data_IF_482930028043
#
_entry.id   IF_482930028043
#
_cell.length_a   1.000
_cell.length_b   1.000
_cell.length_c   1.000
_cell.angle_alpha   90.00
_cell.angle_beta   90.00
_cell.angle_gamma   90.00
#
_symmetry.space_group_name_H-M   'P 1'
#
loop_
_entity.id
_entity.type
_entity.pdbx_description
1 polymer ?
2 non-polymer ?
3 non-polymer ?
4 non-polymer ?
5 water ?
#
# COMPACT_ATOMS: atom_id res chain seq x y z
N UNK A 38 1.18 27.51 -5.33
CA UNK A 38 2.66 27.31 -5.50
C UNK A 38 3.11 26.04 -6.24
N UNK A 39 2.23 25.06 -6.44
CA UNK A 39 2.63 23.76 -6.99
C UNK A 39 3.46 22.89 -6.01
N UNK A 40 3.22 23.07 -4.72
CA UNK A 40 3.86 22.29 -3.67
C UNK A 40 2.88 21.63 -2.68
N UNK A 41 1.59 21.95 -2.79
CA UNK A 41 0.59 21.47 -1.84
C UNK A 41 0.33 19.97 -1.98
N UNK A 42 -0.05 19.36 -0.86
CA UNK A 42 -0.44 17.95 -0.88
C UNK A 42 -1.65 17.66 -1.74
N UNK A 43 -1.68 16.49 -2.39
CA UNK A 43 -2.87 16.04 -3.12
C UNK A 43 -3.58 14.95 -2.33
N UNK A 44 -4.86 15.19 -2.06
CA UNK A 44 -5.67 14.28 -1.23
C UNK A 44 -6.45 13.26 -2.02
N UNK A 45 -6.13 13.12 -3.33
CA UNK A 45 -6.61 12.03 -4.18
C UNK A 45 -5.44 11.13 -4.60
N UNK A 46 -4.31 11.26 -3.89
CA UNK A 46 -3.10 10.46 -4.14
C UNK A 46 -2.78 9.65 -2.88
N UNK A 47 -2.84 8.32 -3.03
CA UNK A 47 -2.72 7.36 -1.93
C UNK A 47 -1.44 6.58 -2.04
N UNK A 48 -0.59 6.59 -1.01
CA UNK A 48 0.67 5.90 -1.10
C UNK A 48 0.69 4.74 -0.08
N UNK A 49 0.89 3.51 -0.59
CA UNK A 49 0.77 2.32 0.28
C UNK A 49 1.97 2.23 1.20
N UNK A 50 1.66 2.18 2.50
CA UNK A 50 2.64 2.30 3.60
C UNK A 50 2.61 1.05 4.51
N UNK A 51 3.81 0.60 4.87
CA UNK A 51 3.96 -0.62 5.65
C UNK A 51 4.62 -0.22 6.99
N UNK A 52 4.00 -0.68 8.09
CA UNK A 52 4.37 -0.36 9.47
C UNK A 52 4.92 -1.58 10.22
N UNK A 53 5.46 -2.55 9.49
CA UNK A 53 5.82 -3.86 10.06
C UNK A 53 7.34 -4.00 10.35
N UNK A 54 8.11 -2.91 10.25
CA UNK A 54 9.55 -2.94 10.49
C UNK A 54 9.86 -2.72 11.97
N UNK A 55 10.94 -3.28 12.49
CA UNK A 55 11.39 -2.92 13.84
C UNK A 55 12.84 -2.56 13.88
N UNK A 56 13.24 -1.94 14.99
CA UNK A 56 14.65 -1.71 15.30
C UNK A 56 14.98 -2.11 16.72
N UNK A 57 16.25 -2.33 16.97
CA UNK A 57 16.68 -2.59 18.32
C UNK A 57 16.34 -1.40 19.23
N UNK A 58 16.45 -0.19 18.69
CA UNK A 58 16.25 1.03 19.49
C UNK A 58 14.85 1.07 20.14
N UNK A 59 13.83 0.75 19.35
CA UNK A 59 12.43 0.83 19.81
C UNK A 59 11.82 -0.53 20.17
N UNK A 60 11.98 -1.53 19.30
CA UNK A 60 11.30 -2.82 19.42
C UNK A 60 12.13 -3.90 20.08
N UNK A 61 13.43 -3.68 20.18
CA UNK A 61 14.35 -4.70 20.67
C UNK A 61 14.63 -5.81 19.68
N UNK A 62 14.24 -5.60 18.43
CA UNK A 62 14.47 -6.56 17.37
C UNK A 62 14.25 -5.92 16.00
N UNK A 63 14.91 -6.51 15.00
CA UNK A 63 14.80 -6.16 13.56
C UNK A 63 13.74 -6.95 12.71
N UNK A 64 12.48 -6.77 13.14
CA UNK A 64 11.34 -7.42 12.49
C UNK A 64 11.24 -6.95 11.03
N UNK A 65 10.93 -7.92 10.15
CA UNK A 65 10.82 -7.75 8.70
C UNK A 65 12.15 -7.52 8.00
N UNK A 66 13.10 -6.79 8.59
CA UNK A 66 14.45 -6.76 8.00
C UNK A 66 15.01 -8.19 7.95
N UNK A 67 14.68 -8.97 8.99
CA UNK A 67 14.81 -10.43 8.98
C UNK A 67 13.53 -11.04 8.42
N UNK A 68 13.68 -12.03 7.53
CA UNK A 68 12.50 -12.58 6.84
C UNK A 68 12.82 -13.98 6.30
N UNK A 69 11.85 -14.87 6.36
CA UNK A 69 11.97 -16.17 5.74
C UNK A 69 12.09 -16.06 4.22
N UNK A 70 12.91 -16.92 3.62
CA UNK A 70 13.00 -17.04 2.17
C UNK A 70 11.91 -18.04 1.77
N UNK A 71 11.09 -17.62 0.80
CA UNK A 71 9.98 -18.46 0.33
C UNK A 71 10.50 -19.64 -0.51
N UNK A 72 9.99 -20.85 -0.28
CA UNK A 72 10.30 -21.96 -1.21
C UNK A 72 9.71 -21.71 -2.59
N UNK A 73 10.30 -22.35 -3.57
CA UNK A 73 9.82 -22.24 -4.96
C UNK A 73 8.52 -23.09 -5.03
N UNK A 74 7.37 -22.46 -5.35
CA UNK A 74 6.12 -23.25 -5.47
C UNK A 74 6.13 -24.34 -6.56
N UNK A 75 7.07 -24.23 -7.49
CA UNK A 75 7.19 -25.23 -8.57
C UNK A 75 8.38 -26.18 -8.33
N UNK A 76 9.09 -26.04 -7.21
CA UNK A 76 10.44 -26.62 -7.01
C UNK A 76 10.57 -27.90 -6.20
N UNK A 77 9.45 -28.57 -5.93
CA UNK A 77 9.49 -29.88 -5.30
C UNK A 77 9.68 -29.86 -3.79
N UNK A 78 9.61 -31.06 -3.20
CA UNK A 78 9.62 -31.22 -1.75
C UNK A 78 11.04 -31.17 -1.17
N UNK A 79 11.10 -30.94 0.14
CA UNK A 79 12.36 -30.96 0.87
C UNK A 79 13.27 -29.77 0.68
N UNK A 80 12.73 -28.64 0.21
CA UNK A 80 13.51 -27.40 0.15
C UNK A 80 13.77 -26.89 1.56
N UNK A 81 14.97 -26.36 1.75
CA UNK A 81 15.35 -25.74 3.02
C UNK A 81 15.85 -24.35 2.65
N UNK A 82 14.92 -23.46 2.23
CA UNK A 82 15.35 -22.16 1.68
C UNK A 82 16.07 -21.24 2.65
N UNK A 83 15.81 -21.41 3.94
CA UNK A 83 16.47 -20.62 4.96
C UNK A 83 15.82 -19.26 5.17
N UNK A 84 16.59 -18.39 5.81
CA UNK A 84 16.10 -17.08 6.24
C UNK A 84 17.15 -16.02 6.04
N UNK A 85 16.68 -14.81 5.83
CA UNK A 85 17.54 -13.63 5.78
C UNK A 85 17.57 -13.12 7.24
N UNK A 86 18.78 -12.93 7.80
CA UNK A 86 18.81 -12.69 9.27
C UNK A 86 18.55 -11.25 9.73
N UNK A 87 18.46 -10.29 8.82
CA UNK A 87 18.23 -8.90 9.23
C UNK A 87 19.37 -8.25 9.98
N UNK A 88 20.59 -8.68 9.68
CA UNK A 88 21.80 -8.04 10.20
C UNK A 88 22.02 -6.77 9.39
N UNK A 89 22.99 -5.96 9.81
CA UNK A 89 23.32 -4.76 9.01
C UNK A 89 23.69 -5.14 7.56
N UNK A 90 24.42 -6.23 7.42
CA UNK A 90 24.94 -6.65 6.14
C UNK A 90 23.91 -7.35 5.26
N UNK A 91 22.91 -8.01 5.85
CA UNK A 91 21.96 -8.87 5.13
C UNK A 91 20.52 -8.65 5.57
N UNK A 92 19.81 -7.82 4.80
CA UNK A 92 18.41 -7.50 5.05
C UNK A 92 17.52 -8.04 3.93
N UNK A 93 16.22 -8.11 4.20
CA UNK A 93 15.24 -8.71 3.31
C UNK A 93 14.74 -7.72 2.26
N UNK A 94 15.69 -7.23 1.46
CA UNK A 94 15.42 -6.31 0.34
C UNK A 94 16.56 -6.44 -0.63
N UNK A 95 16.28 -6.16 -1.92
CA UNK A 95 17.34 -6.01 -2.92
C UNK A 95 17.96 -4.61 -2.90
N UNK A 96 17.30 -3.67 -2.21
CA UNK A 96 17.76 -2.28 -2.01
C UNK A 96 18.09 -2.06 -0.51
N UNK A 97 18.61 -0.89 -0.16
CA UNK A 97 19.02 -0.61 1.22
C UNK A 97 18.50 0.78 1.64
N UNK A 98 17.72 0.86 2.72
CA UNK A 98 17.14 2.14 3.13
C UNK A 98 18.18 3.20 3.54
N UNK A 99 17.98 4.45 3.09
CA UNK A 99 18.77 5.57 3.61
C UNK A 99 18.69 5.66 5.14
N UNK A 100 17.52 5.37 5.70
CA UNK A 100 17.31 5.45 7.15
C UNK A 100 17.79 4.22 7.93
N UNK A 101 18.37 3.22 7.24
CA UNK A 101 18.85 2.00 7.85
C UNK A 101 17.71 1.08 8.29
N UNK A 102 18.03 0.12 9.19
CA UNK A 102 17.07 -0.87 9.69
C UNK A 102 16.23 -0.19 10.76
N UNK A 103 15.23 0.58 10.33
CA UNK A 103 14.43 1.40 11.21
C UNK A 103 13.27 0.64 11.86
N UNK A 104 12.79 1.19 12.98
CA UNK A 104 11.53 0.77 13.57
C UNK A 104 10.37 1.64 13.09
N UNK A 105 9.30 0.98 12.67
CA UNK A 105 8.04 1.65 12.37
C UNK A 105 7.36 2.30 13.57
N UNK A 106 7.82 1.99 14.79
CA UNK A 106 7.35 2.59 16.02
C UNK A 106 8.26 3.69 16.58
N UNK A 107 9.31 4.05 15.84
CA UNK A 107 10.24 5.10 16.29
C UNK A 107 9.63 6.46 15.89
N UNK A 108 9.19 7.26 16.86
CA UNK A 108 8.61 8.57 16.51
C UNK A 108 9.52 9.45 15.64
N UNK A 109 10.85 9.32 15.78
CA UNK A 109 11.74 10.15 15.00
C UNK A 109 11.79 9.67 13.51
N UNK A 110 11.67 8.37 13.29
CA UNK A 110 11.53 7.87 11.90
C UNK A 110 10.22 8.35 11.32
N UNK A 111 9.15 8.30 12.10
CA UNK A 111 7.83 8.69 11.59
C UNK A 111 7.84 10.16 11.15
N UNK A 112 8.49 11.01 11.93
CA UNK A 112 8.64 12.42 11.54
C UNK A 112 9.27 12.54 10.15
N UNK A 113 10.38 11.84 9.98
CA UNK A 113 11.10 11.83 8.69
C UNK A 113 10.24 11.31 7.55
N UNK A 114 9.52 10.21 7.79
CA UNK A 114 8.61 9.71 6.76
C UNK A 114 7.55 10.76 6.38
N UNK A 115 6.99 11.47 7.34
CA UNK A 115 5.97 12.49 7.01
C UNK A 115 6.58 13.63 6.20
N UNK A 116 7.83 14.00 6.51
CA UNK A 116 8.50 15.00 5.68
C UNK A 116 8.74 14.47 4.26
N UNK A 117 9.00 13.17 4.11
CA UNK A 117 9.11 12.56 2.76
C UNK A 117 7.78 12.59 2.00
N UNK A 118 6.67 12.33 2.68
CA UNK A 118 5.33 12.45 2.07
C UNK A 118 5.09 13.90 1.61
N UNK A 119 5.49 14.86 2.42
CA UNK A 119 5.36 16.28 2.01
C UNK A 119 6.20 16.55 0.75
N UNK A 120 7.44 16.07 0.70
CA UNK A 120 8.26 16.23 -0.51
C UNK A 120 7.61 15.60 -1.75
N UNK A 121 6.97 14.44 -1.57
CA UNK A 121 6.34 13.71 -2.67
C UNK A 121 4.98 14.28 -3.06
N UNK A 122 4.40 15.13 -2.19
CA UNK A 122 3.06 15.71 -2.39
C UNK A 122 1.92 14.69 -2.27
N UNK A 123 2.22 13.54 -1.63
CA UNK A 123 1.24 12.48 -1.48
C UNK A 123 0.44 12.73 -0.20
N UNK A 124 -0.82 13.15 -0.32
CA UNK A 124 -1.58 13.53 0.84
C UNK A 124 -2.21 12.43 1.67
N UNK A 125 -2.27 11.20 1.14
CA UNK A 125 -2.89 10.10 1.89
C UNK A 125 -1.92 8.92 2.04
N UNK A 126 -1.73 8.50 3.29
CA UNK A 126 -0.95 7.34 3.68
C UNK A 126 -1.95 6.18 3.84
N UNK A 127 -1.80 5.16 2.99
CA UNK A 127 -2.73 4.03 2.95
C UNK A 127 -2.05 2.87 3.73
N UNK A 128 -2.41 2.79 5.02
CA UNK A 128 -1.73 1.96 6.03
C UNK A 128 -2.12 0.49 6.00
N UNK A 129 -1.15 -0.38 5.73
CA UNK A 129 -1.37 -1.85 5.85
C UNK A 129 -1.96 -2.16 7.21
N UNK A 130 -2.96 -3.05 7.23
CA UNK A 130 -3.64 -3.37 8.49
C UNK A 130 -3.93 -4.85 8.54
N UNK A 131 -3.31 -5.50 9.55
CA UNK A 131 -3.24 -6.95 9.68
C UNK A 131 -4.06 -7.52 10.84
N UNK A 132 -4.79 -6.66 11.55
CA UNK A 132 -5.64 -7.11 12.66
C UNK A 132 -4.85 -7.95 13.67
N UNK A 133 -3.71 -7.40 14.10
CA UNK A 133 -2.86 -8.15 15.02
C UNK A 133 -3.45 -8.21 16.43
N UNK A 134 -4.32 -7.27 16.81
CA UNK A 134 -5.02 -7.27 18.12
C UNK A 134 -3.99 -7.32 19.26
N UNK A 135 -3.00 -6.46 19.18
CA UNK A 135 -1.95 -6.37 20.20
C UNK A 135 -1.64 -4.92 20.48
N UNK A 136 -1.19 -4.67 21.68
CA UNK A 136 -0.76 -3.37 22.18
C UNK A 136 0.18 -2.62 21.21
N UNK A 137 1.12 -3.36 20.65
CA UNK A 137 2.15 -2.79 19.79
C UNK A 137 1.53 -2.17 18.53
N UNK A 138 0.57 -2.90 17.94
CA UNK A 138 -0.19 -2.38 16.77
C UNK A 138 -0.96 -1.11 17.11
N UNK A 139 -1.67 -1.16 18.23
CA UNK A 139 -2.49 -0.01 18.63
C UNK A 139 -1.60 1.21 18.87
N UNK A 140 -0.47 1.00 19.53
CA UNK A 140 0.45 2.13 19.78
C UNK A 140 0.97 2.74 18.46
N UNK A 141 1.40 1.88 17.55
CA UNK A 141 1.99 2.32 16.32
C UNK A 141 0.98 3.11 15.46
N UNK A 142 -0.27 2.62 15.39
CA UNK A 142 -1.27 3.33 14.61
C UNK A 142 -1.47 4.74 15.17
N UNK A 143 -1.56 4.88 16.50
CA UNK A 143 -1.69 6.19 17.10
C UNK A 143 -0.50 7.10 16.78
N UNK A 144 0.71 6.55 16.85
CA UNK A 144 1.90 7.34 16.54
C UNK A 144 1.89 7.82 15.09
N UNK A 145 1.47 6.96 14.16
CA UNK A 145 1.41 7.33 12.73
C UNK A 145 0.38 8.44 12.50
N UNK A 146 -0.82 8.31 13.08
CA UNK A 146 -1.82 9.36 12.96
C UNK A 146 -1.29 10.69 13.52
N UNK A 147 -0.67 10.64 14.71
CA UNK A 147 -0.16 11.87 15.32
C UNK A 147 0.89 12.53 14.42
N UNK A 148 1.83 11.74 13.92
CA UNK A 148 2.91 12.30 13.09
C UNK A 148 2.35 12.86 11.78
N UNK A 149 1.43 12.13 11.18
CA UNK A 149 0.78 12.58 9.94
C UNK A 149 0.09 13.94 10.13
N UNK A 150 -0.61 14.11 11.24
CA UNK A 150 -1.38 15.34 11.40
C UNK A 150 -0.50 16.57 11.51
N UNK A 151 0.72 16.42 12.04
CA UNK A 151 1.61 17.59 12.13
C UNK A 151 1.96 18.17 10.75
N UNK A 152 1.84 17.37 9.70
CA UNK A 152 2.15 17.76 8.35
C UNK A 152 0.93 17.80 7.43
N UNK A 153 -0.28 17.72 8.00
CA UNK A 153 -1.55 17.74 7.25
C UNK A 153 -1.70 16.52 6.32
N UNK A 154 -0.98 15.43 6.63
CA UNK A 154 -1.18 14.18 5.91
C UNK A 154 -2.38 13.44 6.52
N UNK A 155 -3.09 12.71 5.67
CA UNK A 155 -4.25 11.92 6.08
C UNK A 155 -3.89 10.44 6.03
N UNK A 156 -4.63 9.64 6.78
CA UNK A 156 -4.43 8.20 6.89
C UNK A 156 -5.72 7.46 6.60
N UNK A 157 -5.64 6.47 5.71
CA UNK A 157 -6.73 5.51 5.50
C UNK A 157 -6.13 4.11 5.70
N UNK A 158 -6.99 3.09 5.74
CA UNK A 158 -6.54 1.72 6.01
C UNK A 158 -6.65 0.82 4.78
N UNK A 159 -5.62 -0.03 4.63
CA UNK A 159 -5.52 -1.04 3.58
C UNK A 159 -5.73 -2.38 4.29
N UNK A 160 -6.95 -2.92 4.17
CA UNK A 160 -7.36 -4.09 4.92
C UNK A 160 -6.83 -5.36 4.28
N UNK A 161 -5.90 -6.01 4.98
CA UNK A 161 -5.17 -7.16 4.49
C UNK A 161 -5.93 -8.46 4.71
N UNK A 162 -5.48 -9.57 4.10
CA UNK A 162 -6.17 -10.87 4.26
C UNK A 162 -5.75 -11.57 5.56
N UNK A 163 -6.24 -11.05 6.66
CA UNK A 163 -5.98 -11.60 7.99
C UNK A 163 -6.74 -12.92 8.19
N UNK A 164 -6.32 -13.74 9.18
CA UNK A 164 -6.93 -15.08 9.33
C UNK A 164 -8.44 -15.04 9.54
N UNK A 165 -9.15 -15.88 8.78
CA UNK A 165 -10.61 -16.02 8.88
C UNK A 165 -11.34 -14.72 8.53
N UNK A 166 -10.70 -13.82 7.78
CA UNK A 166 -11.38 -12.61 7.35
C UNK A 166 -12.69 -13.00 6.66
N UNK A 167 -13.76 -12.30 6.98
CA UNK A 167 -15.10 -12.52 6.39
C UNK A 167 -15.89 -11.24 6.54
N UNK A 168 -17.09 -11.14 5.94
CA UNK A 168 -17.76 -9.84 5.99
C UNK A 168 -18.25 -9.44 7.38
N UNK A 169 -18.50 -10.41 8.26
CA UNK A 169 -18.97 -10.09 9.62
C UNK A 169 -17.81 -9.48 10.44
N UNK A 170 -16.66 -10.16 10.52
CA UNK A 170 -15.56 -9.54 11.24
C UNK A 170 -15.01 -8.31 10.50
N UNK A 171 -15.12 -8.23 9.18
CA UNK A 171 -14.77 -6.96 8.49
C UNK A 171 -15.65 -5.82 8.98
N UNK A 172 -16.96 -6.07 9.08
CA UNK A 172 -17.83 -5.01 9.59
C UNK A 172 -17.41 -4.60 11.00
N UNK A 173 -17.16 -5.61 11.86
CA UNK A 173 -16.78 -5.33 13.24
C UNK A 173 -15.49 -4.50 13.29
N UNK A 174 -14.55 -4.82 12.40
CA UNK A 174 -13.28 -4.10 12.35
C UNK A 174 -13.38 -2.71 11.74
N UNK A 175 -14.26 -2.52 10.75
CA UNK A 175 -14.53 -1.19 10.24
C UNK A 175 -15.14 -0.32 11.35
N UNK A 176 -16.12 -0.86 12.08
CA UNK A 176 -16.71 -0.17 13.23
C UNK A 176 -15.63 0.20 14.24
N UNK A 177 -14.75 -0.75 14.56
CA UNK A 177 -13.71 -0.49 15.53
C UNK A 177 -12.75 0.61 15.06
N UNK A 178 -12.33 0.55 13.82
CA UNK A 178 -11.37 1.56 13.30
C UNK A 178 -12.01 2.95 13.22
N UNK A 179 -13.28 3.04 12.79
CA UNK A 179 -13.95 4.33 12.75
C UNK A 179 -14.19 4.85 14.17
N UNK A 180 -14.60 3.97 15.09
CA UNK A 180 -14.82 4.39 16.48
C UNK A 180 -13.52 4.88 17.14
N UNK A 181 -12.42 4.13 16.96
CA UNK A 181 -11.15 4.45 17.64
C UNK A 181 -10.46 5.67 17.00
N UNK A 182 -10.51 5.76 15.66
CA UNK A 182 -9.68 6.72 14.93
C UNK A 182 -10.45 7.75 14.12
N UNK A 183 -11.77 7.59 13.96
CA UNK A 183 -12.53 8.44 13.06
C UNK A 183 -12.55 9.91 13.45
N UNK A 184 -12.40 10.20 14.74
CA UNK A 184 -12.34 11.60 15.19
C UNK A 184 -10.92 12.15 15.25
N UNK A 185 -9.91 11.35 14.93
CA UNK A 185 -8.55 11.86 14.88
C UNK A 185 -8.47 12.83 13.69
N UNK A 186 -7.84 14.01 13.86
CA UNK A 186 -7.78 14.98 12.76
C UNK A 186 -7.09 14.49 11.47
N UNK A 187 -6.23 13.49 11.56
CA UNK A 187 -5.58 12.93 10.37
C UNK A 187 -6.37 11.80 9.71
N UNK A 188 -7.51 11.36 10.26
CA UNK A 188 -8.27 10.27 9.63
C UNK A 188 -8.86 10.78 8.31
N UNK A 189 -8.62 10.05 7.22
CA UNK A 189 -9.08 10.45 5.88
C UNK A 189 -10.59 10.34 5.67
N UNK A 190 -11.17 11.35 5.02
CA UNK A 190 -12.50 11.24 4.45
C UNK A 190 -12.50 11.86 3.05
N UNK A 191 -13.33 11.29 2.17
CA UNK A 191 -13.57 11.79 0.81
C UNK A 191 -15.06 12.08 0.77
N UNK A 192 -15.39 13.34 0.56
CA UNK A 192 -16.77 13.81 0.55
C UNK A 192 -17.61 13.26 1.72
N UNK A 193 -17.01 13.29 2.89
CA UNK A 193 -17.66 12.87 4.12
C UNK A 193 -17.54 11.42 4.51
N UNK A 194 -16.94 10.58 3.64
CA UNK A 194 -16.85 9.14 3.92
C UNK A 194 -15.42 8.67 4.10
N UNK A 195 -15.19 7.82 5.12
CA UNK A 195 -13.93 7.09 5.15
C UNK A 195 -13.72 6.29 3.86
N UNK A 196 -12.47 5.91 3.60
CA UNK A 196 -12.16 5.05 2.43
C UNK A 196 -11.28 3.89 2.89
N UNK A 197 -11.61 2.66 2.45
CA UNK A 197 -10.77 1.49 2.71
C UNK A 197 -10.41 0.83 1.38
N UNK A 198 -9.15 0.40 1.27
CA UNK A 198 -8.73 -0.51 0.19
C UNK A 198 -8.80 -1.93 0.73
N UNK A 199 -9.32 -2.88 -0.04
CA UNK A 199 -9.45 -4.27 0.40
C UNK A 199 -8.58 -5.17 -0.46
N UNK A 200 -7.44 -5.61 0.12
CA UNK A 200 -6.51 -6.45 -0.62
C UNK A 200 -7.08 -7.86 -0.77
N UNK A 201 -6.89 -8.47 -1.95
CA UNK A 201 -7.34 -9.83 -2.28
C UNK A 201 -8.86 -9.98 -1.91
N UNK A 202 -9.62 -8.95 -2.28
CA UNK A 202 -11.07 -8.98 -2.12
C UNK A 202 -11.77 -10.13 -2.82
N UNK A 203 -11.12 -10.71 -3.85
CA UNK A 203 -11.63 -11.92 -4.54
C UNK A 203 -11.65 -13.17 -3.65
N UNK A 204 -10.95 -13.16 -2.52
CA UNK A 204 -11.01 -14.29 -1.59
C UNK A 204 -12.39 -14.38 -0.94
N UNK A 205 -13.29 -13.38 -1.18
CA UNK A 205 -14.63 -13.38 -0.58
C UNK A 205 -15.65 -13.29 -1.70
N UNK A 206 -16.65 -14.17 -1.69
CA UNK A 206 -17.66 -14.24 -2.73
C UNK A 206 -18.50 -12.97 -2.80
N UNK A 207 -18.91 -12.57 -4.02
CA UNK A 207 -19.83 -11.44 -4.14
C UNK A 207 -21.10 -11.56 -3.29
N UNK A 208 -21.64 -12.79 -3.16
CA UNK A 208 -22.85 -12.96 -2.35
C UNK A 208 -22.62 -12.57 -0.86
N UNK A 209 -21.42 -12.78 -0.35
CA UNK A 209 -21.04 -12.31 0.99
C UNK A 209 -20.85 -10.80 1.01
N UNK A 210 -20.10 -10.26 0.05
CA UNK A 210 -19.91 -8.81 0.00
C UNK A 210 -21.24 -8.05 -0.06
N UNK A 211 -22.22 -8.56 -0.81
CA UNK A 211 -23.53 -7.90 -0.97
C UNK A 211 -24.18 -7.65 0.40
N UNK A 212 -23.98 -8.58 1.34
CA UNK A 212 -24.57 -8.44 2.67
C UNK A 212 -24.06 -7.23 3.43
N UNK A 213 -22.81 -6.86 3.18
CA UNK A 213 -22.14 -5.74 3.79
C UNK A 213 -22.32 -4.43 3.01
N UNK A 214 -22.33 -4.54 1.66
CA UNK A 214 -22.14 -3.38 0.79
C UNK A 214 -23.35 -2.98 -0.04
N UNK A 215 -24.35 -3.84 -0.22
CA UNK A 215 -25.60 -3.37 -0.81
C UNK A 215 -26.39 -2.57 0.22
N UNK A 216 -27.13 -1.53 -0.21
CA UNK A 216 -27.98 -0.82 0.76
C UNK A 216 -29.00 -1.74 1.45
N UNK A 217 -29.38 -2.83 0.78
CA UNK A 217 -30.32 -3.80 1.34
C UNK A 217 -29.68 -4.96 2.05
N UNK A 218 -28.35 -4.96 2.15
CA UNK A 218 -27.69 -6.12 2.71
C UNK A 218 -28.00 -6.38 4.18
N UNK A 219 -27.95 -7.66 4.54
CA UNK A 219 -28.26 -8.13 5.87
C UNK A 219 -27.52 -7.40 7.00
N UNK A 220 -26.24 -7.06 6.73
CA UNK A 220 -25.37 -6.37 7.71
C UNK A 220 -24.83 -5.10 7.06
N UNK A 221 -25.66 -4.38 6.33
CA UNK A 221 -25.15 -3.26 5.53
C UNK A 221 -24.45 -2.20 6.40
N UNK A 222 -23.45 -1.56 5.81
CA UNK A 222 -22.91 -0.30 6.32
C UNK A 222 -23.54 0.91 5.64
N UNK A 223 -24.29 0.71 4.56
CA UNK A 223 -24.83 1.89 3.85
C UNK A 223 -25.86 2.59 4.74
N UNK A 224 -25.83 3.92 4.72
CA UNK A 224 -26.74 4.77 5.49
C UNK A 224 -26.55 4.68 7.02
N UNK A 225 -25.46 4.07 7.45
CA UNK A 225 -25.11 3.98 8.86
C UNK A 225 -23.95 4.93 9.17
N UNK A 226 -23.65 5.03 10.46
CA UNK A 226 -22.48 5.78 10.94
C UNK A 226 -21.18 5.25 10.42
N UNK A 227 -21.19 4.01 9.91
CA UNK A 227 -19.97 3.31 9.54
C UNK A 227 -19.85 3.11 8.05
N UNK A 228 -20.63 3.88 7.27
CA UNK A 228 -20.52 3.83 5.81
C UNK A 228 -19.10 4.26 5.39
N UNK A 229 -18.65 3.75 4.24
CA UNK A 229 -17.30 4.04 3.75
C UNK A 229 -17.26 3.75 2.24
N UNK A 230 -16.33 4.38 1.55
CA UNK A 230 -15.97 4.00 0.19
C UNK A 230 -15.09 2.73 0.25
N UNK A 231 -15.55 1.65 -0.37
CA UNK A 231 -14.89 0.36 -0.31
C UNK A 231 -14.31 0.10 -1.69
N UNK A 232 -12.99 0.01 -1.74
CA UNK A 232 -12.24 -0.09 -3.00
C UNK A 232 -11.65 -1.51 -3.08
N UNK A 233 -12.18 -2.34 -3.99
CA UNK A 233 -11.73 -3.72 -4.11
C UNK A 233 -10.60 -3.87 -5.12
N UNK A 234 -9.93 -5.02 -5.08
CA UNK A 234 -8.78 -5.28 -5.91
C UNK A 234 -9.20 -5.95 -7.22
N UNK A 235 -9.11 -5.17 -8.31
CA UNK A 235 -9.36 -5.70 -9.68
C UNK A 235 -8.14 -6.45 -10.15
N UNK A 236 -8.25 -7.76 -10.31
CA UNK A 236 -7.14 -8.61 -10.75
C UNK A 236 -7.20 -8.96 -12.24
N UNK A 237 -8.13 -9.84 -12.60
CA UNK A 237 -8.09 -10.54 -13.89
C UNK A 237 -8.96 -9.87 -14.96
N UNK A 238 -9.51 -10.66 -15.90
CA UNK A 238 -10.11 -10.07 -17.10
C UNK A 238 -11.48 -9.45 -16.81
N UNK A 239 -11.95 -8.54 -17.69
CA UNK A 239 -13.26 -7.92 -17.49
C UNK A 239 -14.41 -8.90 -17.38
N UNK A 240 -14.33 -10.03 -18.08
CA UNK A 240 -15.44 -10.99 -18.03
C UNK A 240 -15.69 -11.51 -16.62
N UNK A 241 -14.63 -11.59 -15.83
CA UNK A 241 -14.68 -11.98 -14.44
C UNK A 241 -14.90 -10.76 -13.51
N UNK A 242 -14.13 -9.70 -13.72
CA UNK A 242 -14.08 -8.62 -12.73
C UNK A 242 -15.30 -7.70 -12.80
N UNK A 243 -15.86 -7.47 -14.00
CA UNK A 243 -17.01 -6.55 -14.10
C UNK A 243 -18.19 -7.07 -13.24
N UNK A 244 -18.64 -8.35 -13.44
CA UNK A 244 -19.75 -8.80 -12.60
C UNK A 244 -19.39 -8.91 -11.12
N UNK A 245 -18.13 -9.25 -10.83
CA UNK A 245 -17.67 -9.31 -9.44
C UNK A 245 -17.89 -7.96 -8.74
N UNK A 246 -17.36 -6.89 -9.35
CA UNK A 246 -17.42 -5.59 -8.71
C UNK A 246 -18.88 -5.11 -8.56
N UNK A 247 -19.69 -5.33 -9.59
CA UNK A 247 -21.11 -4.94 -9.54
C UNK A 247 -21.87 -5.73 -8.48
N UNK A 248 -21.72 -7.05 -8.50
CA UNK A 248 -22.47 -7.94 -7.62
C UNK A 248 -22.03 -7.81 -6.17
N UNK A 249 -20.77 -7.43 -5.96
CA UNK A 249 -20.23 -7.22 -4.60
C UNK A 249 -20.56 -5.86 -4.05
N UNK A 250 -21.03 -4.92 -4.92
CA UNK A 250 -21.37 -3.54 -4.49
C UNK A 250 -20.18 -2.73 -3.99
N UNK A 251 -18.98 -3.01 -4.51
CA UNK A 251 -17.85 -2.11 -4.23
C UNK A 251 -18.10 -0.72 -4.80
N UNK A 252 -17.55 0.28 -4.12
CA UNK A 252 -17.63 1.64 -4.61
C UNK A 252 -16.61 1.93 -5.70
N UNK A 253 -15.56 1.12 -5.78
CA UNK A 253 -14.50 1.35 -6.76
C UNK A 253 -13.50 0.20 -6.71
N UNK A 254 -12.39 0.37 -7.42
CA UNK A 254 -11.41 -0.66 -7.52
C UNK A 254 -10.02 -0.06 -7.76
N UNK A 255 -9.01 -0.81 -7.31
CA UNK A 255 -7.60 -0.51 -7.50
C UNK A 255 -6.90 -1.74 -8.04
N UNK A 256 -5.63 -1.61 -8.42
CA UNK A 256 -4.94 -2.71 -9.11
C UNK A 256 -3.71 -3.26 -8.37
N UNK A 257 -3.17 -2.45 -7.43
CA UNK A 257 -2.00 -2.73 -6.56
C UNK A 257 -0.66 -2.99 -7.26
N UNK A 258 -0.56 -4.03 -8.07
CA UNK A 258 0.77 -4.55 -8.42
C UNK A 258 1.60 -3.51 -9.15
N UNK A 259 2.85 -3.33 -8.70
CA UNK A 259 3.77 -2.41 -9.33
C UNK A 259 4.36 -2.92 -10.63
N UNK A 260 4.33 -4.25 -10.85
CA UNK A 260 4.92 -4.88 -12.03
C UNK A 260 3.94 -4.91 -13.18
N UNK A 261 4.26 -4.16 -14.25
CA UNK A 261 3.35 -4.11 -15.40
C UNK A 261 3.15 -5.52 -15.97
N UNK A 262 1.91 -5.85 -16.31
CA UNK A 262 1.60 -7.13 -16.92
C UNK A 262 1.46 -8.30 -15.97
N UNK A 263 1.64 -8.07 -14.66
CA UNK A 263 1.50 -9.16 -13.69
C UNK A 263 0.07 -9.73 -13.70
N UNK A 264 -0.91 -8.83 -13.81
CA UNK A 264 -2.30 -9.17 -13.97
C UNK A 264 -2.88 -8.30 -15.12
N UNK A 265 -4.10 -8.62 -15.55
CA UNK A 265 -4.82 -7.76 -16.48
C UNK A 265 -4.92 -6.34 -15.89
N UNK A 266 -5.28 -6.25 -14.62
CA UNK A 266 -5.46 -4.98 -13.99
C UNK A 266 -4.21 -4.13 -13.88
N UNK A 267 -3.05 -4.77 -13.75
CA UNK A 267 -1.76 -4.06 -13.66
C UNK A 267 -1.07 -3.94 -15.04
N UNK A 268 -1.85 -4.05 -16.12
CA UNK A 268 -1.37 -3.80 -17.48
C UNK A 268 -1.90 -2.44 -17.95
N UNK A 269 -1.03 -1.40 -17.96
CA UNK A 269 -1.57 -0.04 -18.12
C UNK A 269 -2.29 0.25 -19.43
N UNK A 270 -2.02 -0.50 -20.49
CA UNK A 270 -2.80 -0.31 -21.72
C UNK A 270 -4.31 -0.64 -21.54
N UNK A 271 -4.70 -1.32 -20.46
CA UNK A 271 -6.11 -1.55 -20.16
C UNK A 271 -6.78 -0.43 -19.42
N UNK A 272 -6.02 0.55 -18.94
CA UNK A 272 -6.58 1.53 -18.02
C UNK A 272 -7.62 2.48 -18.64
N UNK A 273 -7.45 2.90 -19.89
CA UNK A 273 -8.49 3.70 -20.55
C UNK A 273 -9.84 2.97 -20.54
N UNK A 274 -9.85 1.70 -20.92
CA UNK A 274 -11.07 0.89 -20.98
C UNK A 274 -11.66 0.64 -19.58
N UNK A 275 -10.77 0.40 -18.60
CA UNK A 275 -11.23 0.19 -17.21
C UNK A 275 -11.89 1.47 -16.67
N UNK A 276 -11.30 2.61 -16.99
CA UNK A 276 -11.90 3.90 -16.58
C UNK A 276 -13.26 4.14 -17.23
N UNK A 277 -13.37 3.85 -18.53
CA UNK A 277 -14.66 4.01 -19.24
C UNK A 277 -15.74 3.17 -18.58
N UNK A 278 -15.42 1.92 -18.24
CA UNK A 278 -16.38 1.05 -17.55
C UNK A 278 -16.72 1.61 -16.16
N UNK A 279 -15.70 2.05 -15.44
CA UNK A 279 -15.95 2.64 -14.13
C UNK A 279 -16.94 3.82 -14.20
N UNK A 280 -16.68 4.73 -15.11
CA UNK A 280 -17.53 5.90 -15.26
C UNK A 280 -18.97 5.50 -15.63
N UNK A 281 -19.13 4.55 -16.56
CA UNK A 281 -20.45 4.06 -16.97
C UNK A 281 -21.23 3.42 -15.83
N UNK A 282 -20.51 2.88 -14.82
CA UNK A 282 -21.13 2.11 -13.74
C UNK A 282 -21.05 2.79 -12.37
N UNK A 283 -20.69 4.08 -12.34
CA UNK A 283 -20.63 4.85 -11.09
C UNK A 283 -19.60 4.34 -10.08
N UNK A 284 -18.47 3.81 -10.57
CA UNK A 284 -17.39 3.29 -9.75
C UNK A 284 -16.16 4.18 -9.82
N UNK A 285 -15.40 4.21 -8.72
CA UNK A 285 -14.15 4.96 -8.62
C UNK A 285 -12.94 4.07 -8.94
N UNK A 286 -12.25 4.36 -10.05
CA UNK A 286 -11.03 3.62 -10.42
C UNK A 286 -9.81 4.35 -9.90
N UNK A 287 -9.00 3.62 -9.11
CA UNK A 287 -7.79 4.15 -8.49
C UNK A 287 -6.61 3.26 -8.95
N UNK A 288 -6.14 3.46 -10.20
CA UNK A 288 -5.02 2.63 -10.66
C UNK A 288 -3.79 2.79 -9.77
N UNK A 289 -3.02 1.70 -9.66
CA UNK A 289 -1.78 1.70 -8.86
C UNK A 289 -0.55 1.77 -9.79
N UNK A 290 0.33 2.73 -9.47
CA UNK A 290 1.57 2.93 -10.23
C UNK A 290 2.74 2.69 -9.30
N UNK A 291 3.84 2.18 -9.85
CA UNK A 291 5.05 2.02 -9.05
C UNK A 291 6.29 2.23 -9.85
N UNK A 292 7.45 2.33 -9.17
CA UNK A 292 8.70 2.70 -9.82
C UNK A 292 9.52 1.53 -10.38
N UNK A 293 9.12 0.31 -10.04
CA UNK A 293 9.84 -0.92 -10.41
C UNK A 293 9.36 -2.05 -9.52
N UNK A 294 9.97 -3.23 -9.69
CA UNK A 294 9.66 -4.41 -8.87
C UNK A 294 10.88 -5.31 -8.85
N UNK A 295 11.25 -5.80 -7.66
CA UNK A 295 12.20 -6.92 -7.56
C UNK A 295 12.12 -7.47 -6.15
N UNK A 296 11.90 -8.79 -6.04
CA UNK A 296 11.72 -9.45 -4.74
C UNK A 296 12.60 -10.67 -4.58
N UNK A 297 13.70 -10.77 -5.34
CA UNK A 297 14.44 -12.02 -5.41
C UNK A 297 15.29 -12.33 -4.17
N UNK A 298 15.53 -11.40 -3.24
CA UNK A 298 16.14 -11.80 -1.95
C UNK A 298 15.21 -12.74 -1.19
N UNK A 299 13.90 -12.42 -1.15
CA UNK A 299 12.96 -13.27 -0.40
C UNK A 299 12.28 -14.32 -1.29
N UNK A 300 12.29 -14.13 -2.62
CA UNK A 300 11.68 -15.10 -3.55
C UNK A 300 12.64 -15.31 -4.71
N UNK A 301 13.72 -16.09 -4.50
CA UNK A 301 14.79 -16.20 -5.52
C UNK A 301 14.33 -16.72 -6.88
N UNK A 302 13.25 -17.48 -6.87
CA UNK A 302 12.59 -18.11 -8.03
C UNK A 302 11.67 -17.18 -8.80
N UNK A 303 11.47 -15.94 -8.32
CA UNK A 303 10.46 -15.05 -8.89
C UNK A 303 11.02 -13.99 -9.84
N UNK A 304 12.16 -14.27 -10.48
CA UNK A 304 12.80 -13.29 -11.33
C UNK A 304 11.99 -12.81 -12.52
N UNK A 305 11.03 -13.60 -13.01
CA UNK A 305 10.24 -13.15 -14.15
C UNK A 305 9.41 -11.90 -13.86
N UNK A 306 9.16 -11.58 -12.59
CA UNK A 306 8.36 -10.42 -12.22
C UNK A 306 9.24 -9.16 -12.10
N UNK A 307 10.58 -9.30 -12.19
CA UNK A 307 11.43 -8.12 -12.11
C UNK A 307 11.05 -7.09 -13.17
N UNK A 308 10.94 -5.82 -12.75
CA UNK A 308 10.79 -4.69 -13.66
C UNK A 308 11.85 -3.68 -13.29
N UNK A 309 12.75 -3.39 -14.24
CA UNK A 309 13.90 -2.51 -14.01
C UNK A 309 13.48 -1.03 -13.97
N UNK A 310 14.11 -0.27 -13.08
CA UNK A 310 13.75 1.14 -12.85
C UNK A 310 14.17 2.08 -13.97
N UNK A 311 15.27 1.75 -14.66
CA UNK A 311 15.84 2.56 -15.76
C UNK A 311 15.91 4.06 -15.41
N UNK A 312 16.50 4.39 -14.28
CA UNK A 312 16.74 5.79 -13.89
C UNK A 312 15.46 6.62 -13.84
N UNK A 313 14.34 5.97 -13.55
CA UNK A 313 13.07 6.64 -13.46
C UNK A 313 12.13 6.48 -14.64
N UNK A 314 12.64 5.95 -15.76
CA UNK A 314 11.82 5.88 -16.97
C UNK A 314 10.63 4.93 -16.81
N UNK A 315 10.79 3.85 -16.05
CA UNK A 315 9.65 2.94 -15.79
C UNK A 315 8.55 3.68 -15.02
N UNK A 316 8.93 4.36 -13.95
CA UNK A 316 7.94 5.10 -13.14
C UNK A 316 7.21 6.14 -13.97
N UNK A 317 7.98 6.89 -14.76
CA UNK A 317 7.39 7.93 -15.63
C UNK A 317 6.37 7.33 -16.57
N UNK A 318 6.70 6.20 -17.20
CA UNK A 318 5.76 5.61 -18.15
C UNK A 318 4.48 5.17 -17.49
N UNK A 319 4.58 4.57 -16.31
CA UNK A 319 3.39 4.04 -15.63
C UNK A 319 2.51 5.20 -15.11
N UNK A 320 3.12 6.22 -14.51
CA UNK A 320 2.37 7.36 -13.97
C UNK A 320 1.68 8.10 -15.13
N UNK A 321 2.40 8.26 -16.25
CA UNK A 321 1.78 8.91 -17.43
C UNK A 321 0.51 8.16 -17.88
N UNK A 322 0.56 6.82 -17.91
CA UNK A 322 -0.60 6.04 -18.32
C UNK A 322 -1.78 6.24 -17.39
N UNK A 323 -1.52 6.29 -16.08
CA UNK A 323 -2.62 6.56 -15.13
C UNK A 323 -3.28 7.91 -15.40
N UNK A 324 -2.47 8.94 -15.60
CA UNK A 324 -2.98 10.29 -15.81
C UNK A 324 -3.78 10.35 -17.13
N UNK A 325 -3.23 9.74 -18.17
CA UNK A 325 -3.87 9.72 -19.50
C UNK A 325 -5.19 9.01 -19.49
N UNK A 326 -5.38 8.03 -18.59
CA UNK A 326 -6.63 7.33 -18.50
C UNK A 326 -7.77 8.21 -17.99
N UNK A 327 -7.44 9.35 -17.36
CA UNK A 327 -8.48 10.30 -16.97
C UNK A 327 -9.14 9.97 -15.64
N UNK A 328 -8.39 9.33 -14.76
CA UNK A 328 -8.91 8.93 -13.45
C UNK A 328 -8.96 10.11 -12.48
N UNK A 329 -9.73 9.91 -11.41
CA UNK A 329 -9.94 10.87 -10.33
C UNK A 329 -9.01 10.75 -9.14
N UNK A 330 -8.28 9.64 -9.08
CA UNK A 330 -7.45 9.29 -7.93
C UNK A 330 -6.43 8.27 -8.42
N UNK A 331 -5.25 8.33 -7.80
CA UNK A 331 -4.13 7.43 -8.12
C UNK A 331 -3.55 6.87 -6.83
N UNK A 332 -3.15 5.59 -6.88
CA UNK A 332 -2.47 4.96 -5.75
C UNK A 332 -1.05 4.60 -6.19
N UNK A 333 -0.12 4.65 -5.21
CA UNK A 333 1.31 4.43 -5.43
C UNK A 333 1.77 3.19 -4.63
N UNK A 334 2.25 2.19 -5.39
CA UNK A 334 2.85 0.96 -4.84
C UNK A 334 4.34 1.08 -5.04
N UNK A 335 5.11 1.54 -4.03
CA UNK A 335 4.69 1.72 -2.62
C UNK A 335 5.58 2.82 -2.00
N UNK A 336 5.20 3.26 -0.79
CA UNK A 336 6.17 4.05 -0.02
C UNK A 336 7.39 3.20 0.34
N UNK A 337 7.12 2.03 0.94
CA UNK A 337 8.19 1.27 1.67
C UNK A 337 7.91 -0.20 1.75
N UNK A 338 7.45 -0.83 0.63
CA UNK A 338 7.43 -2.31 0.55
C UNK A 338 8.83 -2.73 0.05
N UNK A 339 9.79 -2.71 0.98
CA UNK A 339 11.20 -2.97 0.66
C UNK A 339 11.41 -4.40 0.19
N UNK A 340 10.60 -5.35 0.64
CA UNK A 340 10.80 -6.72 0.22
C UNK A 340 10.59 -6.92 -1.26
N UNK A 341 9.71 -6.07 -1.85
CA UNK A 341 9.30 -6.21 -3.22
C UNK A 341 9.91 -5.15 -4.16
N UNK A 342 10.78 -4.30 -3.60
CA UNK A 342 11.54 -3.38 -4.44
C UNK A 342 10.67 -2.37 -5.17
N UNK A 343 9.48 -2.08 -4.63
CA UNK A 343 8.56 -1.12 -5.20
C UNK A 343 8.63 0.27 -4.52
N UNK A 344 9.53 0.42 -3.53
CA UNK A 344 9.52 1.59 -2.69
C UNK A 344 9.96 2.86 -3.40
N UNK A 345 9.33 3.99 -3.04
CA UNK A 345 9.83 5.32 -3.42
C UNK A 345 10.66 5.96 -2.29
N UNK A 346 10.61 5.36 -1.08
CA UNK A 346 11.41 5.85 0.05
C UNK A 346 12.91 5.86 -0.36
N UNK A 347 13.67 6.88 0.09
CA UNK A 347 15.09 6.94 -0.27
C UNK A 347 15.89 5.69 0.08
N UNK A 348 16.72 5.27 -0.89
CA UNK A 348 17.64 4.13 -0.82
C UNK A 348 19.03 4.64 -1.09
N UNK A 349 20.06 3.98 -0.55
CA UNK A 349 21.45 4.38 -0.73
C UNK A 349 22.29 3.23 -1.27
N UNK A 350 23.38 3.56 -1.99
CA UNK A 350 24.30 2.50 -2.38
C UNK A 350 24.87 1.79 -1.14
N UNK A 351 25.01 0.47 -1.20
CA UNK A 351 25.62 -0.28 -0.11
C UNK A 351 26.09 -1.62 -0.62
N UNK A 352 27.35 -1.92 -0.33
CA UNK A 352 27.94 -3.22 -0.57
C UNK A 352 28.49 -3.73 0.74
N UNK A 353 27.98 -4.88 1.17
CA UNK A 353 28.43 -5.50 2.40
C UNK A 353 29.15 -6.79 2.02
N UNK A 354 29.71 -7.43 3.03
CA UNK A 354 30.35 -8.73 2.83
C UNK A 354 29.37 -9.83 2.41
N UNK A 355 28.07 -9.62 2.65
CA UNK A 355 27.05 -10.61 2.34
C UNK A 355 26.23 -10.35 1.06
N UNK A 356 26.12 -9.12 0.61
CA UNK A 356 25.28 -8.80 -0.56
C UNK A 356 25.67 -7.45 -1.15
N UNK A 357 25.61 -7.35 -2.50
CA UNK A 357 25.76 -6.09 -3.18
C UNK A 357 24.34 -5.58 -3.53
N UNK A 358 23.87 -4.52 -2.87
CA UNK A 358 22.50 -4.05 -3.04
C UNK A 358 22.39 -3.29 -4.36
N UNK A 359 21.17 -3.30 -4.90
CA UNK A 359 20.80 -2.35 -5.93
C UNK A 359 20.62 -0.96 -5.30
N UNK A 360 20.60 0.09 -6.13
CA UNK A 360 20.45 1.46 -5.63
C UNK A 360 19.84 2.30 -6.76
N UNK A 361 19.67 3.61 -6.51
CA UNK A 361 18.99 4.48 -7.49
C UNK A 361 19.86 4.94 -8.68
N UNK A 362 21.04 4.39 -8.72
CA UNK A 362 21.94 4.44 -9.89
C UNK A 362 22.39 5.85 -10.20
N UNK A 363 22.02 6.33 -11.38
CA UNK A 363 22.38 7.71 -11.73
C UNK A 363 21.56 8.78 -11.04
N UNK A 364 20.53 8.36 -10.33
CA UNK A 364 19.70 9.29 -9.57
C UNK A 364 20.05 9.32 -8.10
N UNK A 365 19.78 10.47 -7.48
CA UNK A 365 20.02 10.67 -6.04
C UNK A 365 19.00 9.90 -5.15
N UNK A 366 19.31 9.70 -3.86
CA UNK A 366 18.41 8.88 -3.01
C UNK A 366 16.96 9.39 -2.96
N UNK A 367 16.72 10.71 -2.99
CA UNK A 367 15.34 11.27 -2.94
C UNK A 367 14.69 11.47 -4.30
N UNK A 368 15.28 10.92 -5.36
CA UNK A 368 14.75 11.13 -6.70
C UNK A 368 13.30 10.67 -6.85
N UNK A 369 12.96 9.53 -6.26
CA UNK A 369 11.59 9.03 -6.47
C UNK A 369 10.58 9.86 -5.67
N UNK A 370 10.98 10.49 -4.55
CA UNK A 370 10.09 11.45 -3.89
C UNK A 370 9.85 12.69 -4.76
N UNK A 371 10.95 13.28 -5.26
CA UNK A 371 10.77 14.49 -6.06
C UNK A 371 10.11 14.22 -7.42
N UNK A 372 10.33 13.02 -7.98
CA UNK A 372 9.63 12.66 -9.22
C UNK A 372 8.15 12.40 -8.98
N UNK A 373 7.80 11.81 -7.82
CA UNK A 373 6.40 11.71 -7.46
C UNK A 373 5.75 13.11 -7.42
N UNK A 374 6.43 14.09 -6.83
CA UNK A 374 5.86 15.44 -6.77
C UNK A 374 5.61 16.02 -8.16
N UNK A 375 6.53 15.77 -9.10
CA UNK A 375 6.36 16.15 -10.52
C UNK A 375 5.07 15.57 -11.06
N UNK A 376 4.88 14.26 -10.86
CA UNK A 376 3.69 13.59 -11.40
C UNK A 376 2.39 14.02 -10.73
N UNK A 377 2.43 14.27 -9.41
CA UNK A 377 1.27 14.80 -8.71
C UNK A 377 0.85 16.14 -9.36
N UNK A 378 1.83 16.98 -9.68
CA UNK A 378 1.54 18.23 -10.41
C UNK A 378 0.86 18.01 -11.75
N UNK A 379 1.36 17.03 -12.53
CA UNK A 379 0.74 16.73 -13.84
C UNK A 379 -0.66 16.17 -13.65
N UNK A 380 -0.85 15.35 -12.61
CA UNK A 380 -2.18 14.80 -12.29
C UNK A 380 -3.15 15.95 -11.93
N UNK A 381 -2.70 16.88 -11.10
CA UNK A 381 -3.59 17.99 -10.72
C UNK A 381 -3.97 18.87 -11.89
N UNK A 382 -3.02 19.02 -12.79
CA UNK A 382 -3.24 19.84 -13.99
C UNK A 382 -4.36 19.25 -14.83
N UNK A 383 -4.52 17.89 -14.77
CA UNK A 383 -5.54 17.04 -15.42
C UNK A 383 -6.92 16.99 -14.75
N UNK A 384 -6.98 17.34 -13.47
CA UNK A 384 -8.20 17.14 -12.63
C UNK A 384 -9.20 18.25 -12.85
X LIG B 1 -27.84 -13.47 4.00
X LIG B 1 -27.06 -14.39 3.77
X LIG B 1 -27.65 -12.68 4.98
X LIG B 1 -28.98 -13.21 3.08
X LIG C 1 -24.19 -0.18 13.66
X LIG C 1 -24.58 0.23 12.49
X LIG C 1 -23.29 -1.05 13.87
X LIG C 1 -24.80 0.38 14.91
X LIG D 1 2.92 -10.72 1.79
X LIG D 1 2.91 -11.38 3.17
X LIG D 1 3.88 -10.70 4.14
X LIG D 1 5.27 -10.70 3.50
X LIG D 1 5.21 -10.01 2.15
X LIG D 1 6.56 -10.08 1.43
X LIG D 1 1.59 -11.35 3.71
X LIG D 1 3.90 -11.48 5.34
X LIG D 1 6.19 -10.01 4.36
X LIG D 1 4.25 -10.67 1.30
X LIG D 1 6.66 -9.18 0.35
X LIG E 1 -0.37 -8.43 1.72
X LIG E 1 0.77 -7.78 1.11
X LIG E 1 1.75 -8.87 0.73
X LIG E 1 2.35 -9.42 1.94
X LIG E 1 2.83 -8.37 -0.23
X LIG E 1 2.75 -7.21 -0.89
X LIG E 1 1.55 -6.32 -0.78
X LIG E 1 0.34 -6.96 -0.14
X LIG E 1 -0.73 -5.89 0.12
X LIG E 1 -0.25 -4.87 1.01
#
# INVERSE_FOLDING_TARGET
>A
MGSSHHHHHHSSGLVPRGSHMDDNNPSNSENNGGNNNLGTELDYDTFCFYYDWYGSEAIDGQYRHWAHAIAPDPNGGSGQNPGTIPGTQESIASNFYPQLGRYSSSDPNILTKHMDMFVMARTGVLALTWWNEQDETEAKRIGLILDAADKKKIKVCFHLEPYPSRNVQNLRENIVKLITRYGNHPAFYRKDGKPLFFIYDSYLIEPSEWEKLLSPGGSITIRNTAYDALMIGLWTSSPTVQRPFILNAHFDGFYTYFAATGFTYGSTPTNWVSMQKWAKENGKIFIPSVGPGYIDTRIRPWNGSVIRTRTDGQYYDAMYRKAIEAGVSAISITSFNQWHEGSQIEPAVPYTSSEFTYLDYENREPDYYLTRTAYWVGKFRESKQ
>B hetero
1 ACT C O OXT CH3
>C hetero
1 ACT C O OXT CH3
>D hetero
1 GLC C1 C2 C3 C4 C5 C6 O2 O3 O4 O5 O6
>E hetero
1 7LQ O4 C4 C3 O3 C2 C1 C7 C5 C6 O6
#
